data_IF_785228566029
#
_entry.id   IF_785228566029
#
_cell.length_a   1.000
_cell.length_b   1.000
_cell.length_c   1.000
_cell.angle_alpha   90.00
_cell.angle_beta   90.00
_cell.angle_gamma   90.00
#
_symmetry.space_group_name_H-M   'P 1'
#
loop_
_entity.id
_entity.type
_entity.pdbx_description
1 polymer ?
#
# COMPACT_ATOMS: atom_id res chain seq x y z
N UNK A 1 -1.60 -1.22 -27.08
CA UNK A 1 -1.70 -0.74 -25.49
C UNK A 1 -0.43 -0.74 -24.90
N UNK A 2 0.67 -1.50 -24.94
CA UNK A 2 1.55 -1.57 -24.03
C UNK A 2 2.68 -0.54 -23.70
N UNK A 3 2.57 0.67 -24.37
CA UNK A 3 3.26 1.73 -23.53
C UNK A 3 2.13 2.98 -23.02
N UNK A 4 1.53 2.59 -22.58
CA UNK A 4 0.43 3.15 -21.26
C UNK A 4 1.16 3.14 -20.30
N UNK A 5 1.36 1.87 -19.78
CA UNK A 5 1.93 1.40 -18.75
C UNK A 5 3.38 1.79 -17.85
N UNK A 6 4.00 1.84 -19.24
CA UNK A 6 5.22 2.53 -18.78
C UNK A 6 5.57 3.89 -18.72
N UNK A 7 4.67 4.46 -19.17
CA UNK A 7 4.77 5.87 -18.74
C UNK A 7 3.57 6.25 -17.86
N UNK A 8 2.82 6.05 -17.53
CA UNK A 8 1.81 5.70 -16.59
C UNK A 8 2.42 5.71 -14.80
N UNK A 9 3.59 4.45 -15.34
CA UNK A 9 4.47 3.89 -14.02
C UNK A 9 5.33 5.61 -13.75
N UNK A 10 5.97 6.39 -14.29
CA UNK A 10 6.73 7.15 -14.36
C UNK A 10 6.10 8.59 -13.52
N UNK A 11 4.78 8.23 -13.76
CA UNK A 11 3.75 9.40 -13.12
C UNK A 11 3.73 9.34 -11.85
N UNK A 12 3.42 7.87 -11.67
CA UNK A 12 3.37 7.21 -9.83
C UNK A 12 4.13 7.51 -9.13
N UNK A 13 5.14 7.19 -9.73
CA UNK A 13 6.86 7.03 -8.86
C UNK A 13 6.42 8.56 -8.46
N UNK A 14 6.53 9.64 -8.86
CA UNK A 14 5.95 11.36 -8.11
C UNK A 14 4.57 11.51 -7.43
N UNK A 15 3.71 10.59 -8.08
CA UNK A 15 2.18 11.82 -7.31
C UNK A 15 2.13 10.48 -6.48
N UNK A 16 2.38 8.83 -5.59
CA UNK A 16 2.14 7.95 -4.60
C UNK A 16 2.66 8.51 -3.78
N UNK A 17 3.99 9.74 -3.66
CA UNK A 17 4.67 10.00 -2.41
C UNK A 17 3.57 11.81 -1.77
N UNK A 18 3.17 12.14 -3.06
CA UNK A 18 1.92 13.11 -2.56
C UNK A 18 1.24 12.56 -2.38
N UNK A 19 0.05 11.93 -2.51
CA UNK A 19 -0.91 11.20 -2.17
C UNK A 19 -0.89 10.91 -0.76
N UNK A 20 0.10 9.59 -0.68
CA UNK A 20 0.22 9.38 1.16
C UNK A 20 0.54 10.44 2.16
N UNK A 21 1.21 11.51 1.39
CA UNK A 21 0.88 12.63 2.77
C UNK A 21 -0.23 13.00 2.50
N UNK A 22 -1.03 13.76 1.17
CA UNK A 22 -2.15 14.65 1.63
C UNK A 22 -3.55 13.41 1.90
N UNK A 23 -3.22 12.20 2.03
CA UNK A 23 -4.31 10.98 2.74
C UNK A 23 -3.85 11.04 4.10
N UNK A 24 -2.96 11.46 4.75
CA UNK A 24 -2.52 11.33 5.86
C UNK A 24 -2.96 13.09 6.83
N UNK A 25 -3.62 13.84 5.95
CA UNK A 25 -3.64 15.42 6.24
C UNK A 25 -4.72 15.83 7.57
N UNK A 26 -4.56 16.57 8.11
CA UNK A 26 -6.00 16.75 8.72
C UNK A 26 -7.25 17.44 7.90
N UNK A 27 -7.15 17.87 7.29
CA UNK A 27 -8.31 18.53 6.36
C UNK A 27 -8.86 16.86 5.34
N UNK A 28 -10.37 16.37 6.14
CA UNK A 28 -11.06 15.17 6.15
C UNK A 28 -11.57 15.30 4.84
N UNK A 29 -11.71 16.29 4.42
CA UNK A 29 -12.20 16.15 2.57
C UNK A 29 -10.83 15.46 1.51
N UNK A 30 -9.96 16.70 1.93
CA UNK A 30 -8.62 16.53 0.88
C UNK A 30 -8.11 15.31 1.35
N UNK A 31 -7.87 14.52 2.53
CA UNK A 31 -7.75 13.28 2.96
C UNK A 31 -8.28 12.02 2.40
N UNK A 32 -9.83 12.31 2.22
CA UNK A 32 -10.49 11.36 1.81
C UNK A 32 -10.39 11.19 0.34
N UNK A 33 -10.18 12.23 -0.97
CA UNK A 33 -9.68 12.16 -1.66
C UNK A 33 -8.63 11.74 -2.52
N UNK A 34 -7.40 12.66 -1.20
CA UNK A 34 -6.37 11.64 -1.62
C UNK A 34 -5.99 10.33 -1.78
N UNK A 35 -6.65 9.48 -0.35
CA UNK A 35 -6.75 8.05 -0.41
C UNK A 35 -7.36 7.26 -1.36
N UNK A 36 -8.61 7.65 -2.28
CA UNK A 36 -9.45 7.54 -3.32
C UNK A 36 -9.24 7.35 -4.55
N UNK A 37 -7.99 8.66 -4.25
CA UNK A 37 -6.90 8.57 -5.67
C UNK A 37 -5.62 7.36 -5.92
N UNK A 38 -5.12 7.18 -4.13
CA UNK A 38 -3.74 6.17 -4.05
C UNK A 38 -4.79 4.39 -4.17
N UNK A 39 -5.86 4.63 -3.58
CA UNK A 39 -6.62 2.96 -4.09
C UNK A 39 -6.53 3.18 -5.34
N UNK A 40 -7.10 3.70 -6.60
CA UNK A 40 -7.04 3.84 -7.86
C UNK A 40 -5.91 3.79 -8.55
N UNK A 41 -4.77 4.30 -7.73
CA UNK A 41 -3.21 4.47 -8.23
C UNK A 41 -2.80 2.80 -8.24
N UNK A 42 -2.96 2.15 -6.42
CA UNK A 42 -2.56 0.79 -6.84
C UNK A 42 -2.99 0.16 -7.16
N UNK A 43 -4.72 0.08 -7.58
CA UNK A 43 -5.34 -0.55 -8.70
C UNK A 43 -4.63 -1.20 -10.22
N UNK A 44 -4.12 0.16 -10.51
CA UNK A 44 -3.75 0.32 -11.86
C UNK A 44 -2.34 0.33 -12.22
N UNK A 45 -1.29 -0.09 -10.99
CA UNK A 45 0.01 -0.05 -11.01
C UNK A 45 0.78 -1.67 -11.45
N UNK A 46 2.12 -1.59 -12.19
CA UNK A 46 2.46 -2.82 -11.80
C UNK A 46 3.02 -3.24 -10.69
N UNK A 47 2.78 -5.14 -10.17
CA UNK A 47 2.99 -5.07 -8.49
C UNK A 47 4.22 -5.38 -8.21
N UNK A 48 4.79 -5.03 -9.01
CA UNK A 48 6.75 -5.00 -9.02
C UNK A 48 6.95 -3.55 -8.40
N UNK A 49 6.05 -2.65 -8.37
CA UNK A 49 6.35 -1.03 -7.62
C UNK A 49 5.84 -1.14 -6.65
N UNK A 50 4.94 -1.85 -6.08
CA UNK A 50 4.57 -1.85 -4.43
C UNK A 50 5.54 -1.77 -3.92
N UNK A 51 6.30 -2.63 -4.16
CA UNK A 51 7.88 -2.89 -3.11
C UNK A 51 8.60 -1.50 -2.38
N UNK A 52 8.20 -1.09 -3.93
CA UNK A 52 9.22 1.00 -3.59
C UNK A 52 8.47 1.58 -2.83
N UNK A 53 7.27 1.74 -2.75
CA UNK A 53 6.49 2.60 -1.99
C UNK A 53 6.43 1.88 -0.72
N UNK A 54 6.49 0.45 -0.59
CA UNK A 54 6.87 0.37 0.99
C UNK A 54 7.86 0.24 1.60
N UNK A 55 8.98 0.70 0.79
CA UNK A 55 10.56 0.76 1.14
C UNK A 55 10.34 2.44 1.93
N UNK A 56 9.63 3.02 1.12
CA UNK A 56 9.49 4.68 2.02
C UNK A 56 8.79 4.70 3.34
N UNK A 57 7.55 3.28 3.40
CA UNK A 57 7.50 4.00 5.17
C UNK A 57 8.50 3.31 5.81
N UNK A 58 9.57 3.09 5.61
CA UNK A 58 10.89 2.38 6.79
C UNK A 58 11.58 4.16 7.17
N UNK A 59 11.15 4.99 6.34
CA UNK A 59 11.99 6.02 6.15
C UNK A 59 10.93 7.46 6.85
N UNK A 60 9.32 6.79 6.78
CA UNK A 60 8.85 8.26 7.24
C UNK A 60 8.24 8.14 8.90
N UNK A 61 8.36 9.33 9.26
CA UNK A 61 8.21 9.23 10.80
C UNK A 61 6.90 9.40 10.88
N UNK A 62 5.64 9.99 10.66
CA UNK A 62 4.31 9.91 10.65
C UNK A 62 3.75 8.90 11.06
N UNK A 63 2.66 8.99 11.88
CA UNK A 63 1.71 7.42 12.06
C UNK A 63 0.88 7.42 10.93
N UNK A 64 0.08 8.76 10.60
CA UNK A 64 -0.90 8.81 9.50
C UNK A 64 -0.30 8.22 8.06
N UNK A 65 0.92 8.21 7.93
CA UNK A 65 1.34 8.45 6.98
C UNK A 65 1.71 6.91 6.64
N UNK A 66 2.54 5.97 7.87
CA UNK A 66 2.57 4.92 8.06
C UNK A 66 1.09 3.85 7.67
N UNK A 67 -0.13 4.40 8.44
CA UNK A 67 -1.40 3.95 7.90
C UNK A 67 -1.27 3.78 6.44
N UNK A 68 -1.37 4.62 6.15
CA UNK A 68 -2.12 4.87 4.29
C UNK A 68 -0.79 4.24 3.83
N UNK A 69 0.47 3.69 4.08
CA UNK A 69 1.02 3.10 2.93
C UNK A 69 0.36 1.45 3.54
N UNK A 70 0.20 1.02 4.67
CA UNK A 70 -0.20 -0.21 4.84
C UNK A 70 -2.15 -0.80 4.47
N UNK A 71 -2.63 0.85 4.09
CA UNK A 71 -3.83 0.68 3.22
C UNK A 71 -3.56 0.50 1.59
N UNK A 72 -2.25 1.15 1.57
CA UNK A 72 -2.29 0.73 0.12
C UNK A 72 -1.65 -0.54 -0.23
N UNK A 73 -1.04 -1.08 0.61
CA UNK A 73 -0.47 -2.72 0.76
C UNK A 73 -1.86 -3.64 0.94
N UNK A 74 -2.59 -3.62 1.57
CA UNK A 74 -3.74 -4.23 1.78
C UNK A 74 -4.42 -4.02 0.36
N UNK A 75 -4.86 -3.04 -0.25
CA UNK A 75 -5.78 -3.11 -1.79
C UNK A 75 -5.01 -3.64 -2.38
N UNK A 76 -3.49 -3.70 -2.41
CA UNK A 76 -2.71 -4.61 -3.89
C UNK A 76 -2.99 -6.40 -3.04
N UNK A 77 -2.68 -6.43 -1.88
CA UNK A 77 -3.13 -8.18 -2.02
C UNK A 77 -5.01 -8.29 -2.04
N UNK A 78 -5.42 -7.52 -2.13
CA UNK A 78 -7.19 -7.72 -2.21
C UNK A 78 -6.59 -8.23 -3.79
N UNK A 79 -6.34 -7.16 -4.45
CA UNK A 79 -6.21 -7.29 -5.94
C UNK A 79 -5.67 -8.51 -6.63
N UNK A 80 -4.26 -9.00 -5.60
CA UNK A 80 -3.54 -10.21 -6.30
C UNK A 80 -4.73 -10.93 -5.87
N UNK A 81 -5.14 -11.19 -4.75
CA UNK A 81 -6.13 -12.58 -4.57
C UNK A 81 -4.94 -13.78 -4.38
N UNK A 82 -5.16 -14.85 -5.01
CA UNK A 82 -4.48 -16.22 -5.09
C UNK A 82 -2.94 -16.19 -5.58
N UNK A 83 -3.59 -15.16 -6.91
CA UNK A 83 -1.62 -14.77 -7.41
C UNK A 83 -0.59 -14.41 -6.41
N UNK A 84 -1.13 -14.14 -5.26
CA UNK A 84 -0.09 -13.61 -4.29
C UNK A 84 1.14 -14.87 -3.81
N UNK A 85 0.21 -16.04 -4.16
CA UNK A 85 1.24 -17.27 -3.70
C UNK A 85 2.14 -17.52 -4.93
N UNK A 86 1.97 -16.83 -5.97
CA UNK A 86 3.48 -16.90 -6.83
C UNK A 86 4.23 -15.36 -6.93
N UNK A 87 3.58 -14.02 -6.47
CA UNK A 87 4.41 -13.48 -6.23
C UNK A 87 5.29 -12.72 -5.69
N UNK A 88 6.38 -12.58 -6.81
CA UNK A 88 7.75 -12.59 -6.50
C UNK A 88 8.43 -11.96 -5.26
N UNK A 89 7.40 -10.92 -4.55
CA UNK A 89 7.79 -10.16 -3.51
C UNK A 89 6.65 -10.44 -2.33
N UNK A 90 6.49 -11.57 -2.29
CA UNK A 90 5.24 -12.20 -1.00
C UNK A 90 6.04 -12.01 0.32
N UNK A 91 7.45 -12.39 0.17
CA UNK A 91 7.76 -12.31 1.76
C UNK A 91 8.50 -10.77 2.45
N UNK A 92 8.83 -10.36 1.25
CA UNK A 92 8.60 -8.83 1.53
C UNK A 92 7.18 -8.14 1.96
N UNK A 93 6.24 -8.52 1.86
CA UNK A 93 4.72 -8.02 2.18
C UNK A 93 4.51 -8.26 3.16
N UNK A 94 5.37 -9.70 3.49
CA UNK A 94 4.80 -10.65 4.98
C UNK A 94 5.59 -9.40 6.15
N UNK A 95 6.72 -9.23 5.26
CA UNK A 95 7.59 -8.92 6.72
C UNK A 95 7.24 -7.30 6.10
N UNK A 96 6.73 -6.86 5.29
CA UNK A 96 6.49 -5.53 6.25
C UNK A 96 5.38 -5.24 7.14
N UNK A 97 3.93 -5.89 6.79
CA UNK A 97 2.95 -6.26 8.17
C UNK A 97 3.33 -6.66 9.09
N UNK A 98 4.41 -7.34 9.21
CA UNK A 98 4.93 -7.95 10.77
C UNK A 98 5.50 -6.36 11.24
N UNK A 99 6.65 -5.57 10.28
CA UNK A 99 6.53 -4.56 11.03
C UNK A 99 5.85 -3.63 11.42
N UNK A 100 4.51 -3.28 10.65
CA UNK A 100 3.73 -2.34 11.18
C UNK A 100 2.88 -3.23 12.28
N UNK A 101 2.57 -4.55 12.27
CA UNK A 101 2.55 -5.00 14.11
C UNK A 101 2.74 -4.72 14.75
N UNK A 102 3.91 -4.19 15.11
CA UNK A 102 5.25 -3.67 16.23
C UNK A 102 5.04 -2.11 16.16
N UNK A 103 4.38 -1.71 15.46
CA UNK A 103 4.60 0.09 15.66
C UNK A 103 3.60 0.30 16.84
N UNK A 104 4.02 1.76 17.80
CA UNK A 104 3.25 1.90 18.91
C UNK A 104 2.20 2.98 18.57
N UNK A 105 1.73 3.18 17.36
CA UNK A 105 0.65 3.59 16.80
C UNK A 105 -0.65 2.47 16.64
N UNK A 106 -1.95 2.94 17.41
CA UNK A 106 -2.65 1.83 17.38
C UNK A 106 -3.53 1.62 16.05
N UNK A 107 -3.69 2.40 15.51
CA UNK A 107 -3.98 2.72 13.50
C UNK A 107 -3.01 2.07 12.42
N UNK A 108 -1.93 2.28 13.07
CA UNK A 108 -0.62 1.24 12.28
C UNK A 108 -0.69 -0.22 12.55
N UNK A 109 -1.17 -0.65 13.53
CA UNK A 109 -1.26 -2.01 13.81
C UNK A 109 -2.36 -2.66 13.29
N UNK A 110 -3.64 -1.78 13.43
CA UNK A 110 -4.87 -2.63 13.12
C UNK A 110 -4.70 -1.73 11.04
N UNK A 111 -4.49 -1.29 10.99
CA UNK A 111 -3.96 -1.16 9.14
C UNK A 111 -3.41 -2.24 8.78
N UNK A 112 -2.25 -3.32 9.51
CA UNK A 112 -1.49 -4.53 9.42
C UNK A 112 -2.11 -6.00 9.64
N UNK A 113 -2.39 -5.56 10.78
CA UNK A 113 -3.75 -6.67 11.02
C UNK A 113 -4.71 -6.83 10.14
N UNK A 114 -5.52 -5.91 9.53
CA UNK A 114 -6.52 -6.44 8.26
C UNK A 114 -5.37 -6.69 6.98
N UNK A 115 -4.30 -6.21 6.76
CA UNK A 115 -3.21 -6.59 6.03
C UNK A 115 -2.68 -8.73 6.07
N UNK A 116 -2.83 -8.98 7.35
CA UNK A 116 -2.96 -10.03 7.54
C UNK A 116 -3.91 -11.06 6.95
N UNK A 117 -5.19 -10.46 7.74
CA UNK A 117 -6.74 -11.11 7.83
C UNK A 117 -6.60 -11.09 5.87
N UNK A 118 -6.60 -10.39 5.35
CA UNK A 118 -6.76 -10.61 3.80
C UNK A 118 -5.66 -11.78 2.98
N UNK A 119 -4.53 -11.31 3.09
CA UNK A 119 -3.46 -12.13 3.06
C UNK A 119 -3.79 -13.92 3.74
N UNK A 120 -4.24 -13.97 4.66
CA UNK A 120 -4.63 -15.12 5.15
C UNK A 120 -5.95 -15.95 4.11
N UNK A 121 -7.06 -14.82 3.94
CA UNK A 121 -7.91 -15.31 2.78
C UNK A 121 -7.26 -15.91 1.38
N UNK A 122 -6.72 -14.70 0.94
CA UNK A 122 -6.09 -15.29 -0.49
C UNK A 122 -5.38 -16.96 -0.63
N UNK A 123 -4.68 -16.87 0.60
CA UNK A 123 -3.76 -18.01 0.87
C UNK A 123 -5.07 -19.47 1.15
N UNK A 124 -6.07 -19.27 1.74
CA UNK A 124 -7.05 -20.42 1.97
C UNK A 124 -7.85 -20.69 1.17
N UNK A 125 -7.87 -20.04 -0.30
CA UNK A 125 -8.63 -20.04 -1.12
C UNK A 125 -8.06 -21.10 -2.23
#
# INVERSE_FOLDING_TARGET
FENLGAKSDVILDSVIPILLKKAADTNAFIAEEAEKALIMACENCTDSKLVSAALTLSKTKTNGVKEKILVAINTIIEKLQDKIKSFKEKERVVAFLAVGMNEAALEVRNAAKSGFLILKSCLSG
#
